data_IF_247471083992
#
_entry.id   IF_247471083992
#
_cell.length_a   1.000
_cell.length_b   1.000
_cell.length_c   1.000
_cell.angle_alpha   90.00
_cell.angle_beta   90.00
_cell.angle_gamma   90.00
#
_symmetry.space_group_name_H-M   'P 1'
#
loop_
_entity.id
_entity.type
_entity.pdbx_description
1 polymer ?
#
# COMPACT_ATOMS: atom_id res chain seq x y z
N UNK A 1 -24.37 6.32 -24.37
CA UNK A 1 -23.12 5.95 -23.36
C UNK A 1 -23.55 6.70 -22.30
N UNK A 2 -24.30 6.04 -21.07
CA UNK A 2 -24.74 6.97 -20.16
C UNK A 2 -23.56 6.36 -18.92
N UNK A 3 -22.69 7.08 -18.61
CA UNK A 3 -21.67 7.44 -17.53
C UNK A 3 -22.70 7.09 -16.00
N UNK A 4 -21.94 6.45 -14.88
CA UNK A 4 -22.27 6.29 -13.97
C UNK A 4 -21.82 6.67 -13.27
N UNK A 5 -22.25 8.14 -12.02
CA UNK A 5 -21.51 8.45 -10.95
C UNK A 5 -20.81 7.89 -10.38
N UNK A 6 -19.65 8.00 -9.70
CA UNK A 6 -19.15 7.04 -8.42
C UNK A 6 -18.53 8.21 -7.28
N UNK A 7 -18.13 7.83 -6.12
CA UNK A 7 -17.35 8.03 -5.29
C UNK A 7 -16.56 7.16 -3.83
N UNK A 8 -15.98 7.48 -3.24
CA UNK A 8 -15.25 6.50 -2.30
C UNK A 8 -14.37 7.89 -1.31
N UNK A 9 -14.94 7.73 -0.08
CA UNK A 9 -13.89 8.17 0.87
C UNK A 9 -12.56 7.41 0.88
N UNK A 10 -11.71 7.93 0.84
CA UNK A 10 -10.35 7.70 1.29
C UNK A 10 -9.82 7.71 2.70
N UNK A 11 -9.64 7.11 4.05
CA UNK A 11 -9.05 7.26 5.05
C UNK A 11 -7.69 7.18 5.19
N UNK A 12 -6.98 7.07 6.30
CA UNK A 12 -5.76 6.93 6.38
C UNK A 12 -5.83 5.54 7.21
N UNK A 13 -5.31 4.17 6.87
CA UNK A 13 -5.06 3.13 7.23
C UNK A 13 -6.76 1.86 6.79
N UNK A 14 -7.43 3.30 5.91
CA UNK A 14 -8.56 2.56 5.31
C UNK A 14 -8.30 2.94 3.85
N UNK A 15 -7.77 2.03 3.13
CA UNK A 15 -7.50 2.36 1.42
C UNK A 15 -8.82 1.93 0.72
N UNK A 16 -8.91 2.36 -0.49
CA UNK A 16 -9.38 1.57 -1.38
C UNK A 16 -9.24 0.74 -2.57
N UNK A 17 -9.62 0.10 -3.20
CA UNK A 17 -9.01 -1.16 -3.89
C UNK A 17 -10.50 -1.07 -4.95
N UNK A 18 -9.21 -0.90 -6.30
CA UNK A 18 -10.05 -0.33 -7.40
C UNK A 18 -10.93 -1.50 -7.95
N UNK A 19 -10.58 -2.94 -7.64
CA UNK A 19 -10.85 -4.24 -8.24
C UNK A 19 -12.24 -4.63 -7.31
N UNK A 20 -12.45 -4.33 -6.60
CA UNK A 20 -13.93 -4.28 -5.45
C UNK A 20 -14.94 -3.24 -5.67
N UNK A 21 -14.29 -1.96 -6.75
CA UNK A 21 -15.38 -1.42 -7.33
C UNK A 21 -16.02 -2.16 -8.52
N UNK A 22 -14.89 -2.85 -9.22
CA UNK A 22 -15.33 -3.21 -10.75
C UNK A 22 -15.39 -3.96 -10.75
N UNK A 23 -15.42 -5.25 -9.87
CA UNK A 23 -15.51 -6.87 -9.92
C UNK A 23 -16.86 -7.07 -10.25
N UNK A 24 -17.89 -6.29 -9.90
CA UNK A 24 -19.71 -6.85 -9.87
C UNK A 24 -20.21 -5.81 -11.52
N UNK A 25 -19.14 -5.40 -11.69
CA UNK A 25 -19.47 -3.66 -12.32
C UNK A 25 -19.91 -4.48 -13.92
N UNK A 26 -20.70 -3.74 -14.14
CA UNK A 26 -21.34 -3.81 -15.98
C UNK A 26 -19.74 -2.61 -16.88
N UNK A 27 -19.54 -2.09 -16.03
CA UNK A 27 -18.46 -1.12 -16.70
C UNK A 27 -16.93 -1.82 -17.01
N UNK A 28 -15.95 -1.24 -17.97
CA UNK A 28 -15.16 -1.52 -18.49
C UNK A 28 -13.97 -0.93 -17.65
N UNK A 29 -14.21 0.50 -17.32
CA UNK A 29 -13.06 0.87 -16.56
C UNK A 29 -13.94 2.02 -15.59
N UNK A 30 -13.47 2.17 -14.14
CA UNK A 30 -13.20 3.68 -13.41
C UNK A 30 -12.20 4.41 -13.87
N UNK A 31 -12.92 6.07 -14.30
CA UNK A 31 -12.47 7.52 -14.23
C UNK A 31 -12.56 8.28 -12.87
N UNK A 32 -11.19 8.32 -12.30
CA UNK A 32 -11.25 9.03 -11.02
C UNK A 32 -10.66 10.18 -11.77
N UNK A 33 -11.37 11.39 -11.46
CA UNK A 33 -11.52 12.62 -12.07
C UNK A 33 -11.24 13.98 -10.93
N UNK A 34 -11.23 13.39 -9.52
CA UNK A 34 -11.42 14.40 -8.66
C UNK A 34 -10.94 14.07 -7.39
N UNK A 35 -10.19 15.08 -6.43
CA UNK A 35 -9.86 14.55 -5.12
C UNK A 35 -9.87 15.68 -4.22
N UNK A 36 -10.76 15.60 -3.22
CA UNK A 36 -11.12 16.38 -2.31
C UNK A 36 -10.69 16.16 -1.01
N UNK A 37 -10.18 16.91 -0.33
CA UNK A 37 -9.79 16.85 0.59
C UNK A 37 -10.63 16.89 2.13
N UNK A 38 -11.21 16.43 2.71
CA UNK A 38 -12.13 16.72 4.09
C UNK A 38 -11.92 16.65 5.22
N UNK A 39 -11.52 17.66 6.20
CA UNK A 39 -11.38 17.66 7.56
C UNK A 39 -9.91 17.50 7.45
N UNK A 40 -9.05 18.45 6.61
CA UNK A 40 -7.68 18.38 6.96
C UNK A 40 -7.33 19.66 8.32
N UNK A 41 -6.07 19.19 8.80
CA UNK A 41 -5.42 19.39 9.74
C UNK A 41 -4.72 20.85 8.85
N UNK A 42 -4.97 22.26 9.81
CA UNK A 42 -4.12 23.40 9.37
C UNK A 42 -2.88 23.21 9.59
N UNK A 43 -2.32 23.57 8.16
CA UNK A 43 -1.17 23.84 7.84
C UNK A 43 -0.74 22.60 7.83
N UNK A 44 -0.73 21.47 7.45
CA UNK A 44 -1.10 20.26 7.38
C UNK A 44 -0.78 19.60 5.71
N UNK A 45 0.17 18.49 5.21
CA UNK A 45 -0.22 17.83 4.13
C UNK A 45 -0.72 16.82 4.30
N UNK A 46 -1.80 16.41 2.87
CA UNK A 46 -2.41 15.39 2.71
C UNK A 46 -1.85 14.79 1.56
N UNK A 47 -1.33 13.39 1.40
CA UNK A 47 -1.15 12.82 0.46
C UNK A 47 -1.66 11.72 0.18
N UNK A 48 -2.39 11.22 -1.35
CA UNK A 48 -3.37 10.51 -1.94
C UNK A 48 -2.17 9.45 -2.87
N UNK A 49 -1.78 8.14 -2.67
CA UNK A 49 -1.09 7.78 -3.52
C UNK A 49 -1.64 6.37 -3.91
N UNK A 50 -1.10 5.94 -5.01
CA UNK A 50 -1.69 4.73 -5.59
C UNK A 50 -0.91 3.77 -5.78
N UNK A 51 -0.82 2.48 -5.61
CA UNK A 51 -0.08 1.45 -5.78
C UNK A 51 -0.63 0.04 -6.12
N UNK A 52 0.26 -0.58 -7.16
CA UNK A 52 -0.29 -2.16 -7.63
C UNK A 52 0.35 -3.34 -6.64
N UNK A 53 1.18 -3.19 -5.59
CA UNK A 53 1.97 -4.35 -5.02
C UNK A 53 3.69 -4.78 -5.70
N UNK A 54 3.31 -4.50 -6.67
CA UNK A 54 4.06 -4.97 -8.11
C UNK A 54 5.05 -3.39 -8.66
N UNK A 55 4.73 -3.39 -9.40
CA UNK A 55 5.70 -2.31 -10.25
C UNK A 55 5.55 -0.87 -9.38
N UNK A 56 4.21 -0.64 -9.59
CA UNK A 56 4.08 0.84 -8.43
C UNK A 56 3.59 0.62 -7.01
N UNK A 57 4.71 1.11 -6.65
CA UNK A 57 4.97 1.54 -5.22
C UNK A 57 4.90 2.82 -4.61
N UNK A 58 3.40 2.79 -4.22
CA UNK A 58 3.46 4.32 -3.43
C UNK A 58 3.61 5.17 -4.40
N UNK A 59 2.93 5.53 -5.54
CA UNK A 59 3.21 6.64 -6.14
C UNK A 59 2.10 7.76 -5.99
N UNK A 60 2.77 8.86 -5.60
CA UNK A 60 2.04 10.12 -4.98
C UNK A 60 1.64 10.81 -6.21
N UNK A 61 -0.09 10.51 -6.35
CA UNK A 61 -0.96 11.12 -7.24
C UNK A 61 -1.69 12.57 -6.81
N UNK A 62 -1.58 12.94 -5.66
CA UNK A 62 -2.17 14.54 -4.88
C UNK A 62 -1.30 14.35 -4.05
N UNK A 63 -1.26 15.75 -3.52
CA UNK A 63 -0.56 16.45 -2.63
C UNK A 63 -1.83 17.43 -1.98
N UNK A 64 -2.51 17.31 -1.40
CA UNK A 64 -3.88 18.27 -0.76
C UNK A 64 -3.10 19.07 0.55
N UNK A 65 -3.59 19.97 1.01
CA UNK A 65 -3.91 21.04 2.19
C UNK A 65 -5.35 22.22 2.34
N UNK A 66 -5.20 22.35 2.93
CA UNK A 66 -6.06 23.57 3.30
C UNK A 66 -6.40 24.40 2.54
N UNK A 67 -5.04 25.14 2.27
CA UNK A 67 -5.23 26.22 0.94
C UNK A 67 -5.24 25.55 -0.48
N UNK A 68 -5.15 24.26 -0.48
CA UNK A 68 -5.59 23.67 -2.04
C UNK A 68 -6.13 22.54 -1.49
N UNK A 69 -7.12 21.83 -1.23
CA UNK A 69 -8.42 21.70 -1.14
C UNK A 69 -8.88 20.19 -1.76
N UNK A 70 -8.82 20.49 -2.87
CA UNK A 70 -9.46 20.14 -4.47
C UNK A 70 -8.34 19.97 -4.91
N UNK A 71 -8.22 18.70 -6.14
CA UNK A 71 -7.12 18.59 -7.09
C UNK A 71 -7.97 17.72 -8.27
N UNK A 72 -8.25 18.27 -9.45
CA UNK A 72 -8.38 17.63 -10.54
C UNK A 72 -7.24 16.28 -10.96
N UNK A 73 -8.17 15.29 -11.41
CA UNK A 73 -7.21 13.83 -11.48
C UNK A 73 -7.79 13.69 -13.22
N UNK A 74 -6.98 12.63 -13.53
CA UNK A 74 -7.38 12.17 -15.11
C UNK A 74 -6.73 10.71 -15.12
N UNK A 75 -7.36 10.03 -14.32
CA UNK A 75 -6.74 8.56 -13.96
C UNK A 75 -7.95 7.60 -14.45
N UNK A 76 -7.88 6.82 -15.51
CA UNK A 76 -8.48 5.74 -16.01
C UNK A 76 -8.16 4.37 -15.33
N UNK A 77 -8.54 3.47 -14.59
CA UNK A 77 -8.79 2.13 -13.93
C UNK A 77 -9.38 0.99 -14.37
N UNK A 78 -8.65 0.18 -15.32
CA UNK A 78 -9.41 -0.81 -15.97
C UNK A 78 -9.60 -2.02 -14.97
N UNK A 79 -10.51 -3.14 -15.46
CA UNK A 79 -11.21 -4.04 -14.97
C UNK A 79 -10.01 -5.18 -13.67
N UNK A 80 -9.08 -5.22 -15.06
CA UNK A 80 -7.44 -5.77 -15.07
C UNK A 80 -6.54 -5.01 -13.70
N UNK A 81 -6.34 -3.82 -13.53
CA UNK A 81 -5.88 -3.06 -12.46
C UNK A 81 -6.18 -3.22 -11.13
N UNK A 82 -4.99 -3.79 -10.86
CA UNK A 82 -5.50 -3.82 -8.76
C UNK A 82 -4.53 -2.74 -8.35
N UNK A 83 -5.41 -1.33 -8.03
CA UNK A 83 -4.79 -0.53 -7.98
C UNK A 83 -5.07 -0.42 -6.29
N UNK A 84 -4.99 0.50 -5.37
CA UNK A 84 -4.99 0.41 -4.33
C UNK A 84 -4.58 1.96 -3.79
N UNK A 85 -5.82 2.85 -3.50
CA UNK A 85 -5.73 4.23 -3.21
C UNK A 85 -5.38 4.06 -1.70
N UNK A 86 -4.52 5.36 -1.34
CA UNK A 86 -4.14 5.13 0.00
C UNK A 86 -3.86 6.94 0.73
N UNK A 87 -3.89 7.14 2.00
CA UNK A 87 -3.59 8.72 2.19
C UNK A 87 -3.28 8.09 3.25
N UNK A 88 -2.31 9.51 3.16
CA UNK A 88 -1.36 9.64 4.68
C UNK A 88 -1.37 10.94 4.97
N UNK A 89 -1.60 11.16 6.25
CA UNK A 89 -1.51 12.80 6.86
C UNK A 89 -3.15 12.72 7.58
N UNK A 90 -2.97 13.87 8.04
CA UNK A 90 -4.57 14.03 9.17
C UNK A 90 -5.28 14.48 8.08
N UNK A 91 -6.38 13.77 8.00
CA UNK A 91 -7.88 14.31 6.88
C UNK A 91 -7.83 12.97 6.27
N UNK A 92 -9.02 12.96 5.90
CA UNK A 92 -9.54 12.13 4.81
C UNK A 92 -9.68 12.99 3.11
N UNK A 93 -9.64 11.99 2.42
CA UNK A 93 -9.73 11.87 0.87
C UNK A 93 -10.72 11.55 -0.39
N UNK A 94 -12.05 12.34 -0.38
CA UNK A 94 -12.65 11.88 -1.19
C UNK A 94 -12.94 12.33 -2.86
N UNK A 95 -12.61 11.07 -3.23
CA UNK A 95 -12.39 10.70 -4.79
C UNK A 95 -14.00 10.69 -5.07
N UNK A 96 -13.98 10.82 -6.88
CA UNK A 96 -15.71 11.30 -7.62
C UNK A 96 -14.96 11.13 -8.75
N UNK A 97 -15.99 10.47 -9.68
CA UNK A 97 -15.07 10.17 -11.20
C UNK A 97 -16.80 9.57 -11.41
N UNK A 98 -16.21 8.33 -12.55
CA UNK A 98 -17.81 8.15 -12.96
C UNK A 98 -16.65 6.49 -14.20
N UNK A 99 -17.80 5.74 -13.40
CA UNK A 99 -17.77 4.40 -14.11
C UNK A 99 -17.98 4.62 -15.75
N UNK A 100 -16.94 4.38 -16.70
CA UNK A 100 -17.16 4.10 -18.33
C UNK A 100 -17.79 3.05 -18.80
N UNK A 101 -18.99 2.95 -19.31
CA UNK A 101 -19.61 1.39 -19.73
C UNK A 101 -18.25 1.19 -20.98
N UNK A 102 -18.65 -0.54 -21.38
CA UNK A 102 -17.50 -0.86 -22.45
C UNK A 102 -18.55 -0.21 -23.65
N UNK A 103 -17.39 0.03 -24.59
CA UNK A 103 -17.70 0.64 -25.91
C UNK A 103 -18.18 -0.36 -26.53
N UNK A 104 -19.27 -0.40 -27.34
CA UNK A 104 -19.87 -1.31 -28.48
C UNK A 104 -18.88 -1.60 -29.29
N UNK A 105 -17.71 -1.24 -29.56
CA UNK A 105 -16.84 -1.68 -30.42
C UNK A 105 -15.47 -1.85 -29.70
N UNK A 106 -15.57 -2.53 -28.65
CA UNK A 106 -14.65 -2.48 -27.41
C UNK A 106 -14.97 -4.61 -27.66
N UNK A 107 -14.07 -5.32 -28.24
CA UNK A 107 -13.82 -6.43 -28.01
C UNK A 107 -13.39 -6.89 -26.66
N UNK A 108 -14.09 -8.02 -26.04
CA UNK A 108 -13.90 -8.50 -24.62
C UNK A 108 -12.04 -8.76 -24.88
N UNK A 109 -11.49 -8.94 -25.49
CA UNK A 109 -9.97 -9.09 -25.38
C UNK A 109 -9.24 -8.22 -25.34
N UNK A 110 -9.71 -6.85 -25.97
CA UNK A 110 -8.83 -5.63 -25.15
C UNK A 110 -8.65 -5.32 -23.62
N UNK A 111 -9.58 -5.84 -23.01
CA UNK A 111 -10.16 -5.23 -21.34
C UNK A 111 -9.03 -6.63 -20.76
N UNK A 112 -8.83 -7.70 -21.29
CA UNK A 112 -8.07 -8.77 -20.92
C UNK A 112 -6.69 -8.48 -21.24
N UNK A 113 -6.23 -8.04 -20.68
CA UNK A 113 -4.46 -7.90 -21.31
C UNK A 113 -3.89 -9.60 -21.29
N UNK A 114 -3.39 -9.61 -22.86
CA UNK A 114 -2.71 -10.83 -22.80
C UNK A 114 -1.60 -11.06 -21.82
N UNK A 115 -1.89 -11.66 -21.32
CA UNK A 115 -0.81 -12.64 -20.13
C UNK A 115 0.09 -13.05 -21.47
N UNK A 116 1.15 -12.29 -21.81
CA UNK A 116 2.31 -13.09 -22.19
C UNK A 116 2.73 -14.17 -21.55
N UNK A 117 2.21 -15.45 -21.69
CA UNK A 117 2.90 -16.30 -21.37
C UNK A 117 4.60 -16.50 -21.89
N UNK A 118 5.44 -15.75 -20.65
CA UNK A 118 6.57 -15.88 -21.05
C UNK A 118 7.07 -16.88 -20.36
N UNK A 119 6.63 -18.05 -20.62
CA UNK A 119 7.36 -19.83 -20.46
C UNK A 119 8.99 -19.66 -21.53
N UNK A 120 9.64 -18.89 -20.13
CA UNK A 120 10.77 -19.29 -19.87
C UNK A 120 11.09 -20.27 -19.10
N UNK A 121 10.99 -21.33 -19.07
CA UNK A 121 11.50 -22.24 -18.50
C UNK A 121 13.46 -22.42 -17.65
N UNK A 122 13.40 -22.25 -16.74
CA UNK A 122 14.23 -23.34 -15.63
C UNK A 122 15.48 -23.02 -15.86
N UNK A 123 16.02 -21.62 -15.03
CA UNK A 123 17.59 -21.25 -14.15
C UNK A 123 17.68 -21.33 -13.20
N UNK A 124 18.46 -22.03 -12.40
CA UNK A 124 19.06 -22.49 -11.20
C UNK A 124 18.96 -21.44 -9.59
N UNK A 125 18.25 -21.81 -8.12
CA UNK A 125 18.45 -21.06 -7.21
C UNK A 125 19.77 -20.72 -6.86
N UNK A 126 20.33 -19.36 -6.64
CA UNK A 126 21.50 -18.96 -6.12
C UNK A 126 21.74 -19.33 -4.65
N UNK A 127 20.58 -19.50 -4.04
CA UNK A 127 20.86 -19.67 -2.40
C UNK A 127 22.17 -20.50 -1.90
N UNK A 128 22.41 -21.86 -2.61
CA UNK A 128 23.68 -22.70 -2.20
C UNK A 128 24.85 -22.32 -2.48
N UNK A 129 24.90 -21.13 -2.56
CA UNK A 129 26.83 -20.13 -2.60
C UNK A 129 27.10 -19.63 -1.46
N UNK A 130 25.58 -19.04 -1.04
CA UNK A 130 25.75 -18.38 0.34
C UNK A 130 26.22 -19.16 1.75
N UNK A 131 25.92 -20.36 1.99
CA UNK A 131 25.97 -21.29 3.42
C UNK A 131 27.24 -21.89 3.09
N UNK A 132 28.36 -21.95 1.79
CA UNK A 132 29.49 -22.64 1.89
C UNK A 132 30.87 -21.41 2.73
N UNK A 133 30.28 -20.22 2.74
CA UNK A 133 31.72 -19.43 3.31
C UNK A 133 31.52 -18.80 4.73
N UNK A 134 30.44 -19.70 5.46
CA UNK A 134 30.75 -19.19 6.68
C UNK A 134 31.06 -20.42 7.79
N UNK A 135 32.17 -21.26 7.50
CA UNK A 135 32.36 -22.06 8.23
C UNK A 135 34.16 -22.19 7.92
N UNK A 136 34.67 -21.47 7.82
CA UNK A 136 35.83 -21.20 7.86
C UNK A 136 36.99 -19.77 9.26
N UNK A 137 36.28 -19.71 9.74
CA UNK A 137 36.55 -18.96 10.46
C UNK A 137 35.96 -19.25 12.22
N UNK A 138 35.94 -20.20 12.82
CA UNK A 138 36.84 -19.57 14.23
C UNK A 138 36.27 -20.87 14.82
N UNK A 139 37.68 -21.71 14.79
CA UNK A 139 37.52 -22.82 16.45
C UNK A 139 39.12 -22.75 16.69
N UNK A 140 39.15 -22.71 17.51
CA UNK A 140 41.01 -22.89 18.29
C UNK A 140 40.08 -22.06 20.33
N UNK A 141 40.25 -22.88 21.10
CA UNK A 141 39.91 -22.71 22.46
C UNK A 141 38.92 -22.57 23.20
N UNK A 142 38.27 -23.63 23.67
CA UNK A 142 38.27 -23.98 24.79
C UNK A 142 37.90 -23.36 25.87
N UNK A 143 36.58 -23.68 26.87
CA UNK A 143 35.96 -25.06 27.21
C UNK A 143 35.26 -24.72 27.88
N UNK A 144 34.62 -25.72 28.74
CA UNK A 144 32.90 -26.30 28.84
C UNK A 144 33.00 -25.17 30.71
N UNK A 145 31.92 -25.94 31.64
CA UNK A 145 31.17 -25.21 32.19
C UNK A 145 30.89 -25.33 33.82
N UNK A 146 29.68 -24.78 34.30
CA UNK A 146 28.85 -25.25 35.65
C UNK A 146 29.51 -24.00 36.56
N UNK A 147 28.08 -23.88 37.59
CA UNK A 147 27.45 -23.16 38.90
C UNK A 147 26.45 -22.13 38.83
N UNK A 148 25.58 -21.89 39.02
CA UNK A 148 24.93 -22.46 40.16
C UNK A 148 24.68 -21.25 41.15
N UNK A 149 23.62 -20.99 41.78
CA UNK A 149 23.32 -20.11 42.91
C UNK A 149 23.14 -18.71 42.98
N UNK A 150 22.28 -18.20 43.55
CA UNK A 150 21.34 -18.03 44.08
C UNK A 150 20.58 -16.73 44.29
N UNK A 151 19.20 -16.46 44.96
CA UNK A 151 18.93 -15.54 45.14
C UNK A 151 19.27 -14.61 45.60
N UNK A 152 18.81 -12.98 45.57
CA UNK A 152 18.27 -12.20 46.76
C UNK A 152 17.47 -10.76 45.79
N UNK A 153 16.47 -10.92 46.88
CA UNK A 153 15.90 -9.29 47.32
C UNK A 153 16.47 -8.28 46.98
N UNK A 154 15.62 -7.06 47.37
CA UNK A 154 15.76 -5.64 47.86
C UNK A 154 15.30 -4.95 47.48
N UNK A 155 13.49 -4.85 48.01
CA UNK A 155 12.59 -3.25 47.96
C UNK A 155 13.21 -2.36 48.46
N UNK A 156 13.17 -0.93 48.07
CA UNK A 156 13.34 0.13 48.69
C UNK A 156 12.26 1.28 48.24
N UNK A 157 11.16 1.66 49.35
CA UNK A 157 10.43 2.59 49.60
C UNK A 157 11.53 3.53 50.25
N UNK A 158 11.09 4.76 49.56
CA UNK A 158 11.54 6.06 49.96
C UNK A 158 10.33 7.15 49.48
N UNK A 159 9.48 7.36 50.64
CA UNK A 159 8.60 8.27 50.86
C UNK A 159 9.30 9.42 51.13
N UNK A 160 9.14 10.75 51.15
CA UNK A 160 9.63 12.07 50.81
C UNK A 160 8.58 12.81 51.04
N UNK A 161 7.92 13.40 52.08
CA UNK A 161 7.17 14.29 52.67
C UNK A 161 8.81 15.43 52.93
N UNK A 162 8.40 16.50 52.37
CA UNK A 162 7.50 18.27 52.72
C UNK A 162 7.71 18.82 52.49
N UNK A 163 6.96 19.91 53.00
CA UNK A 163 6.30 21.76 52.71
C UNK A 163 5.25 21.83 52.14
#
# INVERSE_FOLDING_TARGET
KNRMFWGHVVKEGKPMKSQQQLENSEFAALHVSSAVLVNGAKDSKVTLSASNGKDLKNLTVASLSMQQDTRALDLYINCTQNLVFSVAGKGEVHLSGYFEPKGEDMDEDMFYGQEEDDDEEEGEDPIKLALANKKRNVHAASANPEDDSDEDEEESDLEGADQ
#
